data_IF_819092894378
#
_entry.id   IF_819092894378
#
_cell.length_a   1.000
_cell.length_b   1.000
_cell.length_c   1.000
_cell.angle_alpha   90.00
_cell.angle_beta   90.00
_cell.angle_gamma   90.00
#
_symmetry.space_group_name_H-M   'P 1'
#
loop_
_entity.id
_entity.type
_entity.pdbx_description
1 polymer ?
#
# COMPACT_ATOMS: atom_id res chain seq x y z
N UNK A 1 -11.26 2.18 15.41
CA UNK A 1 -10.69 3.37 15.55
C UNK A 1 -9.85 3.47 14.63
N UNK A 2 -9.83 4.74 13.70
CA UNK A 2 -8.81 5.20 12.90
C UNK A 2 -7.65 4.89 13.93
N UNK A 3 -6.32 4.50 12.73
CA UNK A 3 -5.20 4.81 13.08
C UNK A 3 -4.34 6.23 12.88
N UNK A 4 -3.38 6.72 13.97
CA UNK A 4 -2.77 8.01 13.93
C UNK A 4 -1.99 7.90 14.13
N UNK A 5 -0.94 9.04 13.12
CA UNK A 5 0.77 9.39 14.27
C UNK A 5 1.06 8.90 15.43
N UNK A 6 1.90 8.30 15.66
CA UNK A 6 2.56 7.69 16.53
C UNK A 6 2.18 6.06 16.95
N UNK A 7 1.48 5.65 16.21
CA UNK A 7 0.79 4.61 16.87
C UNK A 7 1.64 3.54 15.76
N UNK A 8 1.75 2.50 16.30
CA UNK A 8 1.79 0.94 15.57
C UNK A 8 0.82 0.44 14.53
N UNK A 9 1.44 0.17 13.33
CA UNK A 9 1.10 -0.44 12.32
C UNK A 9 0.37 -2.03 13.42
N UNK A 10 -0.81 -2.24 13.02
CA UNK A 10 -1.84 -3.04 13.47
C UNK A 10 -0.87 -4.86 12.34
N UNK A 11 -1.28 -5.93 13.22
CA UNK A 11 -0.59 -6.92 12.52
C UNK A 11 -1.61 -7.71 11.89
N UNK A 12 -1.46 -7.80 10.91
CA UNK A 12 -2.32 -8.65 9.35
C UNK A 12 -1.59 -9.34 8.80
N UNK A 13 -2.08 -10.20 8.07
CA UNK A 13 -1.48 -10.90 7.45
C UNK A 13 -2.07 -10.47 5.84
N UNK A 14 -0.99 -9.86 4.81
CA UNK A 14 -1.57 -9.32 3.92
C UNK A 14 -0.29 -10.54 2.40
N UNK A 15 -1.18 -10.56 1.31
CA UNK A 15 -0.55 -11.41 0.27
C UNK A 15 0.34 -10.82 -0.92
N UNK A 16 0.76 -11.58 -1.43
CA UNK A 16 1.99 -10.49 -2.15
C UNK A 16 2.37 -11.92 -4.04
N UNK A 17 2.01 -11.51 -4.79
CA UNK A 17 2.21 -12.45 -5.49
C UNK A 17 3.46 -12.10 -6.26
N UNK A 18 4.35 -12.93 -5.72
CA UNK A 18 5.74 -13.06 -5.88
C UNK A 18 6.11 -14.72 -6.04
N UNK A 19 7.88 -14.45 -6.70
CA UNK A 19 8.35 -15.95 -6.25
C UNK A 19 9.35 -15.62 -4.90
N UNK A 20 9.01 -16.69 -4.09
CA UNK A 20 9.65 -17.14 -2.91
C UNK A 20 10.60 -18.13 -3.21
N UNK A 21 11.83 -17.55 -2.66
CA UNK A 21 12.84 -18.82 -2.98
C UNK A 21 13.00 -19.58 -1.54
N UNK A 22 13.08 -20.96 -1.89
CA UNK A 22 12.97 -22.27 -0.44
C UNK A 22 13.13 -23.45 -1.07
N UNK A 23 12.47 -24.46 -0.59
CA UNK A 23 13.08 -25.89 -1.04
C UNK A 23 11.62 -26.21 -2.34
N UNK A 24 11.84 -25.41 -3.64
CA UNK A 24 10.78 -25.27 -4.49
C UNK A 24 10.87 -23.93 -4.51
N UNK A 25 10.94 -22.94 -5.26
CA UNK A 25 10.42 -22.06 -6.01
C UNK A 25 9.40 -21.67 -6.31
N UNK A 26 8.46 -21.10 -5.45
CA UNK A 26 6.91 -20.69 -5.08
C UNK A 26 6.79 -19.37 -6.18
N UNK A 27 6.31 -19.74 -6.91
CA UNK A 27 5.25 -18.39 -7.60
C UNK A 27 3.83 -18.50 -7.71
N UNK A 28 4.10 -17.29 -7.16
CA UNK A 28 2.39 -17.50 -6.21
C UNK A 28 2.27 -15.87 -5.73
N UNK A 29 0.68 -16.23 -5.46
CA UNK A 29 0.27 -15.70 -4.00
C UNK A 29 0.99 -16.18 -3.23
N UNK A 30 1.95 -15.28 -1.88
CA UNK A 30 2.31 -15.71 -0.81
C UNK A 30 1.88 -14.60 0.43
N UNK A 31 2.23 -15.67 1.44
CA UNK A 31 1.27 -14.88 2.62
C UNK A 31 2.59 -14.03 3.31
N UNK A 32 2.32 -13.01 3.97
CA UNK A 32 3.68 -12.11 4.99
C UNK A 32 2.74 -11.78 5.95
N UNK A 33 3.38 -11.85 7.47
CA UNK A 33 2.73 -10.84 8.41
C UNK A 33 3.30 -9.66 8.36
N UNK A 34 2.44 -8.60 8.67
CA UNK A 34 3.01 -6.92 8.29
C UNK A 34 4.19 -6.91 9.59
N UNK A 35 3.87 -7.42 10.91
CA UNK A 35 4.66 -7.01 11.60
C UNK A 35 6.12 -7.31 11.35
N UNK A 36 6.16 -8.51 10.68
CA UNK A 36 7.63 -9.14 10.39
C UNK A 36 8.28 -8.26 8.80
N UNK A 37 7.24 -7.84 8.24
CA UNK A 37 7.99 -7.08 6.52
C UNK A 37 8.14 -5.63 7.50
N UNK A 38 7.56 -5.74 8.58
CA UNK A 38 7.77 -3.74 8.67
C UNK A 38 9.08 -3.83 9.47
N UNK A 39 9.87 -4.56 10.39
CA UNK A 39 10.73 -4.73 11.37
C UNK A 39 11.99 -3.98 10.64
N UNK A 40 12.57 -2.91 11.26
CA UNK A 40 13.56 -2.30 11.42
C UNK A 40 13.32 -1.55 9.92
N UNK A 41 12.46 -0.91 9.34
CA UNK A 41 12.22 -0.43 7.73
C UNK A 41 12.01 0.56 7.87
N UNK A 42 12.09 1.56 6.77
CA UNK A 42 11.44 2.35 6.83
C UNK A 42 10.09 2.54 4.93
N UNK A 43 8.99 2.56 5.51
CA UNK A 43 8.62 1.96 4.48
C UNK A 43 7.31 3.21 4.00
N UNK A 44 7.39 3.53 2.55
CA UNK A 44 6.20 4.45 2.21
C UNK A 44 5.01 3.94 1.84
N UNK A 45 3.94 3.65 2.40
CA UNK A 45 2.74 2.78 2.46
C UNK A 45 1.63 3.78 1.54
N UNK A 46 0.99 3.56 1.06
CA UNK A 46 -0.14 3.57 0.64
C UNK A 46 -1.36 2.99 -0.12
N UNK A 47 -2.29 3.59 0.76
CA UNK A 47 -3.79 2.67 -0.27
C UNK A 47 -4.69 3.53 -0.74
N UNK A 48 -5.48 2.62 -1.61
CA UNK A 48 -6.18 3.07 -2.56
C UNK A 48 -7.40 1.77 -2.53
N UNK A 49 -8.52 2.52 -3.27
CA UNK A 49 -9.68 1.90 -3.31
C UNK A 49 -10.00 0.62 -3.91
N UNK A 50 -8.60 0.74 -5.15
CA UNK A 50 -8.60 -0.66 -5.95
C UNK A 50 -7.87 -0.49 -7.31
N UNK A 51 -7.20 -1.94 -7.55
CA UNK A 51 -6.62 -1.99 -8.59
C UNK A 51 -7.59 -1.76 -10.02
N UNK A 52 -6.76 -1.07 -10.73
CA UNK A 52 -7.52 -0.59 -12.25
C UNK A 52 -8.80 0.19 -12.12
N UNK A 53 -9.14 0.65 -10.88
CA UNK A 53 -9.19 2.10 -10.57
C UNK A 53 -8.68 3.40 -11.54
N UNK A 54 -9.64 4.33 -12.51
CA UNK A 54 -8.50 5.35 -12.85
C UNK A 54 -7.98 6.26 -12.46
N UNK A 55 -8.29 7.11 -11.11
CA UNK A 55 -7.06 7.74 -10.58
C UNK A 55 -5.76 7.05 -10.24
N UNK A 56 -6.51 5.29 -9.43
CA UNK A 56 -5.25 4.59 -9.09
C UNK A 56 -4.51 4.07 -9.88
N UNK A 57 -4.94 4.05 -11.10
CA UNK A 57 -4.24 3.72 -12.65
C UNK A 57 -3.23 4.60 -12.88
N UNK A 58 -4.15 5.93 -13.60
CA UNK A 58 -3.61 6.99 -13.73
C UNK A 58 -2.81 7.94 -13.19
N UNK A 59 -2.62 7.98 -11.94
CA UNK A 59 -1.81 8.90 -10.98
C UNK A 59 -1.36 8.19 -9.72
N UNK A 60 -2.27 7.90 -8.89
CA UNK A 60 -1.85 7.28 -7.78
C UNK A 60 -0.39 6.33 -7.67
N UNK A 61 -0.51 5.36 -8.70
CA UNK A 61 0.48 4.68 -8.49
C UNK A 61 1.76 4.81 -9.32
N UNK A 62 1.13 5.39 -10.75
CA UNK A 62 2.24 6.33 -11.47
C UNK A 62 3.61 7.04 -10.50
N UNK A 63 3.00 8.05 -10.10
CA UNK A 63 3.40 8.98 -9.15
C UNK A 63 4.49 8.35 -7.98
N UNK A 64 4.29 7.49 -7.48
CA UNK A 64 4.97 6.50 -6.66
C UNK A 64 6.34 5.87 -7.34
N UNK A 65 6.11 5.15 -8.81
CA UNK A 65 6.84 4.72 -9.42
C UNK A 65 7.75 5.61 -10.09
N UNK A 66 7.67 6.96 -10.44
CA UNK A 66 8.35 8.27 -10.87
C UNK A 66 8.93 9.03 -9.84
N UNK A 67 9.00 8.74 -8.30
CA UNK A 67 9.60 9.24 -7.22
C UNK A 67 10.20 7.95 -6.74
N UNK A 68 10.43 6.93 -7.04
CA UNK A 68 11.37 5.67 -6.16
C UNK A 68 12.37 6.25 -6.20
N UNK A 69 13.53 6.67 -6.96
CA UNK A 69 14.44 6.88 -7.12
C UNK A 69 14.76 8.64 -5.42
N UNK A 70 14.13 9.45 -5.58
CA UNK A 70 13.74 10.48 -4.96
C UNK A 70 13.64 9.67 -3.22
N UNK A 71 12.58 9.06 -2.98
CA UNK A 71 12.12 8.37 -1.82
C UNK A 71 13.28 7.39 -1.36
N UNK A 72 13.98 6.45 -2.25
CA UNK A 72 15.21 5.89 -2.16
C UNK A 72 16.05 6.79 -1.43
N UNK A 73 16.42 7.90 -1.57
CA UNK A 73 17.71 8.88 -1.44
C UNK A 73 17.40 9.46 -0.23
N UNK A 74 15.64 9.69 -0.03
CA UNK A 74 15.64 10.16 1.61
C UNK A 74 15.23 8.70 2.34
N UNK A 75 15.78 7.56 2.17
CA UNK A 75 16.23 6.55 3.52
C UNK A 75 14.81 5.89 3.22
N UNK A 76 13.74 5.92 2.15
CA UNK A 76 12.79 4.57 2.19
C UNK A 76 13.13 3.20 2.02
N UNK A 77 13.22 2.21 2.16
CA UNK A 77 14.21 0.83 2.00
C UNK A 77 12.68 0.31 1.39
N UNK A 78 11.39 0.43 1.14
CA UNK A 78 10.58 -0.25 0.26
C UNK A 78 9.16 0.60 0.18
N UNK A 79 8.73 0.61 -0.93
CA UNK A 79 7.07 1.06 -1.03
C UNK A 79 6.05 0.13 -1.31
N UNK A 80 5.28 0.36 -0.54
CA UNK A 80 4.14 -0.55 -0.63
C UNK A 80 2.85 0.32 -1.09
N UNK A 81 2.41 -0.61 -2.27
CA UNK A 81 0.57 -0.07 -2.54
C UNK A 81 -0.44 -1.32 -2.02
N UNK A 82 -1.32 -0.85 -1.24
CA UNK A 82 -2.16 -1.48 -0.17
C UNK A 82 -3.53 -1.47 -0.79
N UNK A 83 -4.44 -2.69 -1.69
CA UNK A 83 -5.62 -2.98 -1.80
C UNK A 83 -6.70 -3.69 -1.56
N UNK A 84 -7.95 -3.56 -1.39
CA UNK A 84 -8.95 -4.75 -0.96
C UNK A 84 -9.02 -5.42 -2.04
N UNK A 85 -7.77 -6.04 -2.77
CA UNK A 85 -8.10 -6.52 -3.84
C UNK A 85 -7.31 -7.94 -3.68
N UNK A 86 -7.71 -9.24 -4.63
CA UNK A 86 -6.95 -10.74 -4.08
C UNK A 86 -5.14 -10.09 -4.65
N UNK A 87 -4.47 -11.09 -4.57
CA UNK A 87 -3.15 -11.27 -5.09
C UNK A 87 -2.71 -11.75 -6.32
N UNK A 88 -3.80 -12.34 -6.94
CA UNK A 88 -3.64 -12.23 -8.30
C UNK A 88 -3.76 -10.95 -9.02
N UNK A 89 -5.25 -10.29 -8.87
CA UNK A 89 -5.50 -8.86 -8.85
C UNK A 89 -4.43 -7.71 -9.16
N UNK A 90 -4.12 -8.03 -7.86
CA UNK A 90 -2.79 -7.15 -7.50
C UNK A 90 -1.56 -7.25 -8.37
N UNK A 91 -1.11 -8.84 -8.73
CA UNK A 91 0.15 -9.44 -9.53
C UNK A 91 -0.79 -8.72 -10.72
N UNK A 92 -1.22 -8.95 -11.49
CA UNK A 92 -1.63 -8.70 -12.64
C UNK A 92 -1.82 -7.09 -12.76
N UNK A 93 -2.48 -6.63 -12.12
CA UNK A 93 -2.44 -4.50 -11.79
C UNK A 93 -0.81 -4.22 -12.03
N UNK A 94 0.23 -4.92 -11.17
CA UNK A 94 1.57 -4.72 -10.75
C UNK A 94 2.28 -4.82 -12.23
N UNK A 95 1.90 -5.69 -13.22
CA UNK A 95 2.50 -6.02 -14.42
C UNK A 95 2.16 -4.66 -15.41
N UNK A 96 0.55 -4.56 -15.26
CA UNK A 96 -0.28 -3.23 -16.09
C UNK A 96 0.74 -1.92 -15.61
N UNK A 97 0.83 -1.64 -14.54
CA UNK A 97 1.70 -0.32 -13.73
C UNK A 97 3.16 -0.92 -13.77
N UNK A 98 3.92 -1.63 -14.29
CA UNK A 98 5.23 -1.66 -14.66
C UNK A 98 6.30 -1.43 -12.80
N UNK A 99 5.65 -2.51 -11.94
CA UNK A 99 5.82 -1.83 -10.38
C UNK A 99 6.97 -2.70 -10.06
N UNK A 100 7.31 -3.61 -11.15
CA UNK A 100 8.59 -4.89 -10.42
C UNK A 100 10.01 -3.81 -10.01
N UNK A 101 10.43 -4.19 -8.92
CA UNK A 101 11.27 -4.12 -8.10
C UNK A 101 11.43 -2.28 -7.54
N UNK A 102 10.53 -1.39 -8.05
CA UNK A 102 9.97 -0.39 -7.38
C UNK A 102 9.02 -0.17 -6.36
N UNK A 103 7.47 -0.50 -6.62
CA UNK A 103 6.37 -1.00 -5.48
C UNK A 103 6.21 -2.40 -5.49
N UNK A 104 5.84 -2.57 -3.91
CA UNK A 104 5.62 -4.07 -3.52
C UNK A 104 4.14 -3.48 -3.98
N UNK A 105 3.10 -4.92 -4.61
CA UNK A 105 1.61 -4.56 -4.96
C UNK A 105 1.13 -5.73 -3.79
N UNK A 106 0.55 -5.05 -2.17
CA UNK A 106 0.11 -5.66 -1.34
C UNK A 106 -1.02 -5.96 -1.16
N UNK A 107 -1.79 -7.38 -1.62
CA UNK A 107 -3.09 -7.43 -1.12
C UNK A 107 -3.71 -7.68 0.19
N UNK A 108 -4.57 -6.66 0.12
CA UNK A 108 -5.80 -7.19 1.85
C UNK A 108 -6.63 -7.66 1.17
N UNK A 109 -6.69 -8.86 0.94
CA UNK A 109 -7.73 -9.32 -0.08
C UNK A 109 -9.32 -9.18 0.69
N UNK A 110 -9.22 -9.57 2.17
CA UNK A 110 -10.39 -10.01 3.01
C UNK A 110 -10.37 -8.32 3.24
N UNK A 111 -9.63 -7.60 3.50
CA UNK A 111 -9.93 -6.09 3.74
C UNK A 111 -9.55 -6.32 5.93
N UNK A 112 -8.97 -6.91 5.99
CA UNK A 112 -8.70 -7.41 7.23
C UNK A 112 -7.41 -6.08 8.00
N UNK A 113 -6.70 -5.82 7.46
CA UNK A 113 -5.68 -4.94 7.39
C UNK A 113 -6.14 -3.22 7.77
N UNK A 114 -7.27 -3.04 6.02
CA UNK A 114 -7.63 -1.78 6.01
C UNK A 114 -8.67 -2.17 7.41
N UNK A 115 -9.13 -3.34 7.85
CA UNK A 115 -10.21 -2.67 8.65
C UNK A 115 -9.60 -2.48 10.40
N UNK A 116 -8.49 -3.48 10.68
CA UNK A 116 -7.58 -3.32 11.76
C UNK A 116 -6.95 -1.67 11.74
N UNK A 117 -6.97 -0.76 10.15
CA UNK A 117 -6.68 0.01 10.54
C UNK A 117 -7.59 1.56 10.59
N UNK A 118 -8.73 0.75 10.56
CA UNK A 118 -9.94 2.02 10.56
C UNK A 118 -10.08 2.62 9.35
N UNK A 119 -9.70 2.25 8.10
CA UNK A 119 -9.81 3.08 7.11
C UNK A 119 -10.15 2.68 5.64
N UNK A 120 -11.72 1.58 6.38
CA UNK A 120 -12.77 0.94 4.90
C UNK A 120 -13.24 2.27 4.68
N UNK A 121 -14.01 2.16 3.54
CA UNK A 121 -14.80 2.73 2.53
C UNK A 121 -15.77 2.00 1.91
N UNK A 122 -16.49 1.79 2.24
CA UNK A 122 -18.13 0.84 1.54
C UNK A 122 -17.99 1.94 0.26
N UNK A 123 -18.71 1.07 -0.77
CA UNK A 123 -18.53 0.88 -1.99
C UNK A 123 -19.63 0.13 -2.68
N UNK A 124 -19.98 -0.40 -1.43
CA UNK A 124 -21.38 -1.55 -1.98
C UNK A 124 -21.99 -1.18 -3.06
N UNK A 125 -23.04 0.14 -2.63
CA UNK A 125 -23.44 0.81 -3.99
C UNK A 125 -22.76 1.40 -5.50
N UNK A 126 -21.85 1.05 -5.13
CA UNK A 126 -21.26 1.20 -6.65
C UNK A 126 -20.86 -0.23 -6.77
N UNK A 127 -21.11 -1.32 -6.95
CA UNK A 127 -20.83 -2.59 -6.56
C UNK A 127 -19.46 -3.52 -6.23
N UNK A 128 -18.77 -2.82 -5.57
CA UNK A 128 -17.32 -2.72 -5.15
C UNK A 128 -17.30 -3.25 -3.52
N UNK A 129 -18.29 -3.39 -2.96
CA UNK A 129 -18.25 -3.81 -1.46
C UNK A 129 -17.31 -2.85 -0.24
N UNK A 130 -16.63 -3.31 0.69
CA UNK A 130 -16.05 -2.23 1.34
C UNK A 130 -14.66 -2.42 0.84
N UNK A 131 -14.09 -1.45 0.68
CA UNK A 131 -12.74 -1.25 0.16
C UNK A 131 -12.08 -0.46 0.91
N UNK A 132 -10.45 0.04 0.68
CA UNK A 132 -10.06 0.96 1.57
C UNK A 132 -10.13 2.92 1.05
N UNK A 133 -10.18 3.51 2.18
CA UNK A 133 -10.00 4.83 1.54
C UNK A 133 -8.19 5.19 0.89
N UNK A 134 -8.37 5.92 0.59
CA UNK A 134 -6.83 6.80 -0.25
C UNK A 134 -5.87 7.41 0.71
N UNK A 135 -5.39 7.16 0.94
CA UNK A 135 -3.90 7.48 2.12
C UNK A 135 -2.73 7.44 1.61
N UNK A 136 -1.86 7.76 2.40
CA UNK A 136 -0.35 7.66 2.09
C UNK A 136 0.06 7.63 3.87
N UNK A 137 1.00 6.85 4.34
CA UNK A 137 1.65 7.30 5.31
C UNK A 137 3.26 6.89 5.39
N UNK A 138 3.95 7.13 6.44
CA UNK A 138 5.04 7.04 6.06
C UNK A 138 4.99 5.97 7.65
N UNK A 139 6.16 4.77 7.67
CA UNK A 139 5.96 4.02 8.54
C UNK A 139 7.54 3.82 8.69
N UNK A 140 7.92 3.81 9.87
CA UNK A 140 9.15 3.46 10.52
C UNK A 140 9.19 2.50 11.76
N UNK A 141 10.13 1.53 11.20
CA UNK A 141 10.06 0.43 12.54
C UNK A 141 8.90 -0.04 12.70
N UNK A 142 7.56 -0.28 12.10
CA UNK A 142 6.00 -0.09 12.17
C UNK A 142 5.49 0.79 12.58
N UNK A 143 6.08 2.04 13.34
CA UNK A 143 5.34 3.44 13.84
C UNK A 143 4.69 4.21 12.84
N UNK A 144 4.01 4.50 12.57
CA UNK A 144 3.56 5.52 11.99
C UNK A 144 3.96 6.88 12.24
N UNK A 145 4.74 7.60 11.30
CA UNK A 145 5.08 9.01 11.36
C UNK A 145 4.64 10.03 10.81
N UNK A 146 3.62 9.24 9.22
CA UNK A 146 3.09 10.53 8.25
C UNK A 146 2.16 10.03 8.45
N UNK A 147 0.93 10.64 8.09
CA UNK A 147 -0.49 9.70 7.72
C UNK A 147 -1.08 11.39 6.84
N UNK A 148 -1.82 10.58 5.44
CA UNK A 148 -2.10 11.91 4.56
C UNK A 148 -3.66 10.73 4.28
N UNK A 149 -4.60 10.86 5.35
CA UNK A 149 -6.12 10.70 4.38
C UNK A 149 -6.60 11.45 3.78
N UNK A 150 -7.05 11.08 2.27
CA UNK A 150 -7.89 12.04 1.83
C UNK A 150 -9.47 12.15 2.03
N UNK A 151 -10.19 13.00 1.34
CA UNK A 151 -11.61 12.85 1.74
C UNK A 151 -12.50 13.01 0.18
N UNK A 152 -12.94 11.68 0.74
CA UNK A 152 -14.17 11.07 -0.30
C UNK A 152 -13.84 11.16 -1.29
N UNK A 153 -13.02 10.67 -1.92
CA UNK A 153 -12.26 9.81 -3.28
C UNK A 153 -11.51 10.88 -3.63
N UNK A 154 -10.88 11.71 -3.42
CA UNK A 154 -10.12 12.95 -3.93
C UNK A 154 -8.53 12.35 -3.79
N UNK A 155 -7.76 13.40 -4.53
CA UNK A 155 -6.14 12.93 -4.54
C UNK A 155 -5.61 14.00 -4.87
N UNK A 156 -5.02 14.42 -3.27
CA UNK A 156 -4.50 15.66 -3.02
C UNK A 156 -3.04 16.02 -2.10
N UNK A 157 -3.47 15.05 -1.05
CA UNK A 157 -2.65 15.01 -0.14
C UNK A 157 -2.25 13.62 0.18
N UNK A 158 -2.53 12.92 -0.46
CA UNK A 158 -1.61 11.06 -0.61
C UNK A 158 -0.79 10.54 -1.64
N UNK A 159 -0.28 11.59 -2.41
CA UNK A 159 0.57 11.45 -3.52
C UNK A 159 2.23 11.81 -3.24
N UNK A 160 3.31 10.86 -3.94
CA UNK A 160 4.42 10.46 -3.49
C UNK A 160 5.01 11.98 -3.30
N UNK A 161 4.79 12.88 -4.35
CA UNK A 161 5.16 14.38 -4.00
C UNK A 161 5.21 14.88 -2.56
N UNK A 162 3.72 14.69 -2.34
CA UNK A 162 3.20 15.67 -0.89
C UNK A 162 4.51 14.62 0.33
N UNK A 163 4.39 13.46 0.40
CA UNK A 163 5.23 12.52 1.33
C UNK A 163 6.35 12.90 1.35
N UNK A 164 7.17 12.88 0.15
CA UNK A 164 8.45 13.08 -0.66
C UNK A 164 9.20 14.38 0.29
N UNK A 165 8.00 15.66 0.51
CA UNK A 165 7.96 16.76 0.99
C UNK A 165 8.52 16.70 2.38
N UNK A 166 7.00 15.72 3.34
CA UNK A 166 7.28 15.37 4.38
C UNK A 166 8.49 14.47 5.15
N UNK A 167 9.26 14.18 4.28
CA UNK A 167 10.53 13.20 4.57
C UNK A 167 11.49 14.10 4.57
N UNK A 168 11.34 15.71 4.51
CA UNK A 168 12.45 17.08 4.31
C UNK A 168 13.53 17.10 3.14
#
# INVERSE_FOLDING_TARGET
MMIDIGERLPDATLQEFVEVEGDGCSIGPNSFHVEDLVRGKKIALFGLPGAFTPTCSVKHVPGYIERYDALKAKGIDEIWCVAVNDAFVMGAWGRDQHTAGKVRMMADGSGDFTKKLGLEFDLTARGMGVRSQRYSMLVDDGVVKQLNIEAGGKFEISDAATLLKQLG
#
